data_IF_107169226985
#
_entry.id   IF_107169226985
#
_cell.length_a   1.000
_cell.length_b   1.000
_cell.length_c   1.000
_cell.angle_alpha   90.00
_cell.angle_beta   90.00
_cell.angle_gamma   90.00
#
_symmetry.space_group_name_H-M   'P 1'
#
loop_
_entity.id
_entity.type
_entity.pdbx_description
1 polymer ?
#
# COMPACT_ATOMS: atom_id res chain seq x y z
N UNK A 1 12.50 48.50 59.96
CA UNK A 1 12.99 48.71 58.62
C UNK A 1 12.46 47.37 57.67
N UNK A 2 11.32 47.58 57.23
CA UNK A 2 10.53 46.36 56.54
C UNK A 2 11.53 46.23 55.11
N UNK A 3 11.87 45.50 54.96
CA UNK A 3 12.57 44.96 53.22
C UNK A 3 11.67 44.31 52.49
N UNK A 4 10.88 44.72 51.58
CA UNK A 4 9.89 44.48 51.01
C UNK A 4 10.11 43.37 50.15
N UNK A 5 9.99 42.04 50.43
CA UNK A 5 10.49 40.94 49.16
C UNK A 5 9.80 40.73 48.23
N UNK A 6 10.06 41.89 46.80
CA UNK A 6 9.61 41.60 45.76
C UNK A 6 9.60 40.53 45.21
N UNK A 7 8.45 39.45 44.32
CA UNK A 7 8.67 38.45 44.38
C UNK A 7 8.82 38.17 42.59
N UNK A 8 9.91 38.05 42.07
CA UNK A 8 10.57 37.97 40.20
C UNK A 8 9.58 36.91 40.64
N UNK A 9 8.36 37.05 38.98
CA UNK A 9 7.66 35.58 38.62
C UNK A 9 8.73 35.14 38.01
N UNK A 10 8.77 33.78 37.59
CA UNK A 10 9.84 32.69 36.97
C UNK A 10 9.29 33.46 35.59
N UNK A 11 10.74 33.71 34.57
CA UNK A 11 10.54 33.93 33.17
C UNK A 11 9.76 32.59 32.33
N UNK A 12 9.23 31.87 32.54
CA UNK A 12 8.84 30.58 31.89
C UNK A 12 7.38 30.85 31.43
N UNK A 13 6.51 31.50 31.92
CA UNK A 13 4.92 31.51 31.62
C UNK A 13 4.67 32.12 30.51
N UNK A 14 5.49 33.23 29.99
CA UNK A 14 5.41 33.79 28.55
C UNK A 14 6.01 33.24 27.62
N UNK A 15 7.54 32.81 27.49
CA UNK A 15 8.28 31.97 26.76
C UNK A 15 7.60 30.79 25.82
N UNK A 16 7.11 30.07 27.22
CA UNK A 16 6.35 28.99 26.58
C UNK A 16 5.70 29.30 25.54
N UNK A 17 3.90 29.97 25.31
CA UNK A 17 3.20 30.01 24.65
C UNK A 17 3.70 30.94 23.37
N UNK A 18 4.74 31.75 22.89
CA UNK A 18 5.46 32.34 22.22
C UNK A 18 5.98 31.13 20.83
N UNK A 19 6.44 29.77 21.25
CA UNK A 19 6.61 28.77 20.72
C UNK A 19 5.79 28.02 20.36
N UNK A 20 5.10 27.56 20.66
CA UNK A 20 3.36 26.48 20.97
C UNK A 20 2.32 27.57 20.08
N UNK A 21 2.50 28.27 20.21
CA UNK A 21 1.03 29.04 19.58
C UNK A 21 1.72 29.31 17.75
N UNK A 22 2.20 29.77 17.06
CA UNK A 22 2.82 29.80 15.98
C UNK A 22 2.91 28.15 15.57
N UNK A 23 3.54 27.18 15.92
CA UNK A 23 3.96 25.58 15.75
C UNK A 23 3.07 25.13 15.50
N UNK A 24 1.79 25.25 16.66
CA UNK A 24 -0.12 24.31 16.44
C UNK A 24 -0.20 25.25 14.89
N UNK A 25 -0.67 26.34 14.45
CA UNK A 25 -0.88 26.75 13.11
C UNK A 25 -0.56 26.06 12.30
N UNK A 26 1.05 26.13 11.98
CA UNK A 26 1.51 25.66 11.16
C UNK A 26 1.48 23.99 11.04
N UNK A 27 1.63 23.16 12.12
CA UNK A 27 1.06 22.01 12.35
C UNK A 27 -0.45 21.68 12.14
N UNK A 28 -1.47 22.55 11.84
CA UNK A 28 -3.07 22.88 11.39
C UNK A 28 -2.99 22.78 10.42
N UNK A 29 -2.11 23.66 9.22
CA UNK A 29 -1.99 23.59 7.63
C UNK A 29 -1.49 22.23 7.32
N UNK A 30 -0.70 21.53 7.74
CA UNK A 30 -0.18 20.23 7.05
C UNK A 30 -0.81 19.02 7.60
N UNK A 31 -1.81 18.77 8.36
CA UNK A 31 -2.62 17.73 8.48
C UNK A 31 -3.09 17.25 6.93
N UNK A 32 -3.84 17.84 6.82
CA UNK A 32 -4.48 17.84 5.12
C UNK A 32 -3.73 17.19 4.14
N UNK A 33 -2.88 17.94 4.07
CA UNK A 33 -1.65 17.61 3.24
C UNK A 33 -1.01 16.38 3.02
N UNK A 34 -0.34 16.02 4.83
CA UNK A 34 -0.25 14.68 4.79
C UNK A 34 -1.23 13.31 4.87
N UNK A 35 -2.99 13.54 4.76
CA UNK A 35 -3.66 12.95 4.77
C UNK A 35 -3.74 12.19 3.01
N UNK A 36 -3.58 13.19 2.25
CA UNK A 36 -3.21 13.13 0.46
C UNK A 36 -2.19 12.22 0.17
N UNK A 37 -0.74 12.73 0.86
CA UNK A 37 0.31 12.23 0.97
C UNK A 37 0.51 10.90 1.06
N UNK A 38 -0.54 10.23 2.68
CA UNK A 38 -0.85 9.15 2.91
C UNK A 38 -1.34 8.17 2.23
N UNK A 39 -2.81 8.87 1.08
CA UNK A 39 -3.14 8.18 0.34
C UNK A 39 -2.45 7.67 -0.96
N UNK A 40 -1.80 8.52 -1.48
CA UNK A 40 -0.78 8.80 -2.91
C UNK A 40 0.05 7.10 -2.34
N UNK A 41 0.68 7.09 -1.02
CA UNK A 41 2.00 6.38 -0.29
C UNK A 41 1.14 5.04 -0.66
N UNK A 42 -0.16 4.83 -0.14
CA UNK A 42 -0.64 3.51 0.01
C UNK A 42 -1.33 3.23 -1.53
N UNK A 43 -1.48 3.76 -2.27
CA UNK A 43 -1.49 3.37 -3.81
C UNK A 43 -0.58 3.02 -4.74
N UNK A 44 0.75 4.07 -4.61
CA UNK A 44 2.26 3.65 -5.20
C UNK A 44 2.34 2.00 -4.44
N UNK A 45 2.18 1.86 -3.03
CA UNK A 45 2.33 0.51 -2.50
C UNK A 45 1.79 -0.38 -3.19
N UNK A 46 -0.24 -0.30 -2.87
CA UNK A 46 -0.58 -1.08 -4.14
C UNK A 46 -0.30 -1.21 -5.53
N UNK A 47 0.29 -0.76 -6.06
CA UNK A 47 1.17 -0.85 -7.23
C UNK A 47 2.54 -1.55 -7.61
N UNK A 48 2.96 -1.10 -6.54
CA UNK A 48 4.22 -2.12 -6.18
C UNK A 48 3.47 -3.40 -5.89
N UNK A 49 2.93 -3.66 -4.98
CA UNK A 49 2.25 -4.81 -4.56
C UNK A 49 2.06 -5.87 -6.01
N UNK A 50 1.41 -5.29 -7.07
CA UNK A 50 0.99 -5.80 -8.62
C UNK A 50 2.00 -6.24 -8.78
N UNK A 51 2.75 -5.32 -9.48
CA UNK A 51 4.44 -5.15 -10.00
C UNK A 51 5.14 -6.82 -9.03
N UNK A 52 4.85 -6.99 -7.88
CA UNK A 52 5.34 -8.09 -7.27
C UNK A 52 4.56 -9.41 -7.42
N UNK A 53 3.58 -9.02 -7.67
CA UNK A 53 2.84 -10.55 -8.20
C UNK A 53 2.83 -10.58 -9.85
N UNK A 54 3.06 -9.88 -10.36
CA UNK A 54 3.04 -9.79 -12.09
C UNK A 54 4.53 -10.59 -12.29
N UNK A 55 5.85 -10.18 -11.43
CA UNK A 55 7.04 -10.41 -11.54
C UNK A 55 6.46 -12.05 -11.18
N UNK A 56 6.25 -12.35 -10.10
CA UNK A 56 6.07 -13.76 -9.32
C UNK A 56 5.37 -14.93 -10.17
N UNK A 57 4.26 -14.45 -11.22
CA UNK A 57 3.54 -14.97 -11.78
C UNK A 57 4.48 -15.67 -13.16
N UNK A 58 5.49 -14.39 -13.18
CA UNK A 58 6.37 -14.60 -14.87
C UNK A 58 7.60 -15.85 -14.57
N UNK A 59 7.79 -15.68 -13.16
CA UNK A 59 8.68 -16.29 -12.48
C UNK A 59 8.31 -17.81 -12.30
N UNK A 60 7.14 -17.95 -12.16
CA UNK A 60 6.63 -19.35 -11.71
C UNK A 60 5.78 -19.72 -13.36
N UNK A 61 5.94 -18.81 -14.48
CA UNK A 61 6.07 -19.32 -15.76
C UNK A 61 7.24 -20.23 -16.77
N UNK A 62 8.02 -19.11 -16.23
CA UNK A 62 9.34 -19.72 -16.44
C UNK A 62 9.72 -21.75 -16.19
N UNK A 63 9.75 -21.59 -14.61
CA UNK A 63 9.50 -23.04 -14.23
C UNK A 63 8.22 -23.82 -14.54
N UNK A 64 7.08 -23.54 -15.15
CA UNK A 64 6.00 -24.00 -15.99
C UNK A 64 5.65 -24.30 -17.26
N UNK A 65 6.47 -24.67 -17.97
CA UNK A 65 5.70 -24.59 -19.34
C UNK A 65 5.50 -23.30 -20.19
N UNK A 66 6.13 -22.17 -19.63
CA UNK A 66 5.43 -21.02 -19.79
C UNK A 66 3.90 -20.78 -19.43
N UNK A 67 3.23 -21.51 -18.73
CA UNK A 67 1.75 -21.53 -18.29
C UNK A 67 1.41 -20.40 -16.81
N UNK A 68 1.10 -19.28 -16.91
CA UNK A 68 0.80 -18.76 -15.77
C UNK A 68 0.37 -19.49 -14.63
N UNK A 69 0.16 -19.00 -13.60
CA UNK A 69 -0.36 -19.50 -12.20
C UNK A 69 -2.05 -20.19 -12.42
N UNK A 70 -2.20 -21.40 -11.79
CA UNK A 70 -3.33 -21.66 -11.63
C UNK A 70 -4.76 -20.13 -10.65
N UNK A 71 -3.76 -20.16 -9.58
CA UNK A 71 -4.40 -19.36 -8.60
C UNK A 71 -3.22 -18.46 -7.61
N UNK A 72 -3.58 -17.41 -7.36
CA UNK A 72 -2.11 -16.59 -6.66
C UNK A 72 -1.75 -17.47 -5.49
N UNK A 73 -2.27 -18.48 -4.51
CA UNK A 73 -1.67 -19.49 -4.08
C UNK A 73 -0.83 -20.57 -4.42
N UNK A 74 -0.57 -20.91 -5.71
CA UNK A 74 0.34 -21.17 -6.35
C UNK A 74 1.62 -20.66 -6.63
N UNK A 75 1.56 -19.55 -6.40
CA UNK A 75 2.95 -18.73 -6.46
C UNK A 75 3.47 -18.27 -5.18
N UNK A 76 3.07 -19.02 -4.03
CA UNK A 76 3.52 -18.87 -2.75
C UNK A 76 4.60 -18.93 -2.40
N UNK A 77 5.84 -19.52 -3.45
CA UNK A 77 6.86 -20.00 -3.36
C UNK A 77 7.85 -18.62 -3.72
N UNK A 78 7.42 -17.98 -4.63
CA UNK A 78 7.78 -17.01 -5.37
C UNK A 78 7.74 -15.53 -4.88
N UNK A 79 6.69 -15.67 -4.07
CA UNK A 79 6.05 -14.26 -3.11
C UNK A 79 6.70 -14.62 -1.85
N UNK A 80 7.58 -13.79 -1.68
CA UNK A 80 8.35 -12.98 -0.15
C UNK A 80 7.34 -13.48 0.66
N UNK A 81 6.15 -12.73 0.94
CA UNK A 81 5.23 -12.81 1.66
C UNK A 81 4.06 -12.37 1.29
N UNK A 82 3.25 -12.95 2.22
CA UNK A 82 1.88 -13.03 2.10
C UNK A 82 1.18 -11.59 2.03
N UNK A 83 1.72 -10.44 2.48
CA UNK A 83 1.02 -9.13 2.94
C UNK A 83 1.36 -8.61 1.62
N UNK A 84 2.00 -9.00 0.19
CA UNK A 84 1.56 -8.29 -0.84
C UNK A 84 0.47 -8.80 -1.33
N UNK A 85 -0.08 -9.77 -0.78
CA UNK A 85 -1.93 -10.00 -1.26
C UNK A 85 -3.00 -9.01 -0.53
N UNK A 86 -2.24 -8.05 0.37
CA UNK A 86 -3.15 -7.24 1.25
C UNK A 86 -3.28 -5.84 0.73
N UNK A 87 -4.01 -5.02 0.38
CA UNK A 87 -4.04 -3.66 -0.13
C UNK A 87 -3.59 -2.82 0.96
N UNK A 88 -2.53 -2.04 1.03
CA UNK A 88 -2.49 -1.21 2.37
C UNK A 88 -3.68 0.13 2.40
N UNK A 89 -4.24 -0.15 1.57
CA UNK A 89 -5.75 0.50 1.42
C UNK A 89 -7.09 -0.07 1.98
N UNK A 90 -6.92 -0.97 2.05
CA UNK A 90 -7.46 -2.58 2.32
C UNK A 90 -8.30 -1.70 3.81
N UNK A 91 -9.32 -1.14 3.53
CA UNK A 91 -10.10 -1.36 4.98
C UNK A 91 -10.37 -2.09 6.10
N UNK A 92 -10.69 -3.56 5.95
CA UNK A 92 -11.51 -4.65 6.54
C UNK A 92 -9.90 -5.52 6.54
N UNK A 93 -8.99 -5.68 5.53
CA UNK A 93 -7.70 -6.07 5.90
C UNK A 93 -7.01 -5.50 6.25
N UNK A 94 -5.69 -5.92 6.80
CA UNK A 94 -4.63 -5.00 7.31
C UNK A 94 -3.43 -5.96 7.20
N UNK A 95 -2.64 -5.98 6.32
CA UNK A 95 -1.26 -6.72 6.84
C UNK A 95 -0.58 -6.67 7.89
N UNK A 96 -0.15 -7.08 9.01
CA UNK A 96 -0.15 -7.01 10.30
C UNK A 96 1.19 -7.89 10.41
N UNK A 97 2.29 -7.16 11.25
CA UNK A 97 3.74 -7.74 11.49
C UNK A 97 3.62 -9.19 11.61
N UNK A 98 2.58 -9.73 11.96
CA UNK A 98 2.88 -11.11 12.10
C UNK A 98 2.12 -12.19 11.14
N UNK A 99 1.54 -11.59 10.11
CA UNK A 99 1.27 -12.37 8.66
C UNK A 99 2.82 -13.09 8.12
N UNK A 100 1.95 -14.26 8.11
CA UNK A 100 3.06 -15.32 7.55
C UNK A 100 1.91 -16.35 6.57
N UNK A 101 2.51 -17.34 5.62
CA UNK A 101 1.78 -18.29 4.96
C UNK A 101 1.30 -18.69 5.79
N UNK A 102 1.58 -19.21 6.88
CA UNK A 102 0.74 -20.49 7.97
C UNK A 102 -0.54 -19.96 8.61
N UNK A 103 -0.50 -18.32 9.21
CA UNK A 103 -1.77 -17.54 9.37
C UNK A 103 -2.53 -17.08 8.33
N UNK A 104 -1.95 -17.00 6.91
CA UNK A 104 -2.74 -16.33 5.82
C UNK A 104 -3.85 -17.20 5.27
N UNK A 105 -4.73 -16.17 5.45
CA UNK A 105 -6.51 -16.85 4.68
C UNK A 105 -6.17 -16.38 3.65
N UNK A 106 -6.53 -17.21 2.08
CA UNK A 106 -6.89 -16.56 0.91
C UNK A 106 -8.33 -15.49 0.59
N UNK A 107 -9.32 -15.53 1.24
CA UNK A 107 -10.34 -14.86 1.01
C UNK A 107 -10.03 -13.50 1.93
N UNK A 108 -8.81 -13.37 2.74
CA UNK A 108 -8.85 -12.00 2.81
C UNK A 108 -7.96 -11.34 2.20
N UNK A 109 -7.45 -11.72 0.40
CA UNK A 109 -6.45 -11.14 -0.41
C UNK A 109 -7.76 -10.12 -0.95
N UNK A 110 -6.83 -8.98 -1.12
CA UNK A 110 -7.63 -7.77 -1.62
C UNK A 110 -7.57 -7.47 -3.53
N UNK A 111 -6.51 -8.50 -3.64
CA UNK A 111 -6.17 -8.82 -5.14
C UNK A 111 -6.77 -10.39 -6.02
N UNK A 112 -8.11 -9.45 -6.77
CA UNK A 112 -8.51 -11.22 -7.65
C UNK A 112 -7.55 -11.26 -8.57
N UNK A 113 -7.65 -12.46 -8.99
CA UNK A 113 -7.09 -13.11 -10.16
C UNK A 113 -7.92 -13.29 -11.45
N UNK A 114 -7.66 -12.35 -12.15
CA UNK A 114 -8.97 -12.19 -13.36
C UNK A 114 -9.20 -13.70 -14.29
N UNK A 115 -7.90 -13.09 -15.07
CA UNK A 115 -7.48 -14.21 -16.31
C UNK A 115 -6.85 -15.37 -15.90
N UNK A 116 -7.65 -16.48 -15.63
CA UNK A 116 -7.08 -17.61 -15.32
C UNK A 116 -6.36 -19.00 -16.51
N UNK A 117 -5.39 -19.46 -16.20
CA UNK A 117 -5.21 -20.15 -17.87
C UNK A 117 -4.64 -19.62 -18.95
N UNK A 118 -4.04 -18.89 -19.21
CA UNK A 118 -3.03 -18.12 -19.70
C UNK A 118 -1.40 -18.69 -19.47
N UNK A 119 -1.06 -18.89 -21.14
CA UNK A 119 0.37 -18.86 -21.14
C UNK A 119 1.29 -18.02 -21.61
N UNK A 120 2.39 -17.78 -22.34
CA UNK A 120 3.07 -16.90 -22.46
C UNK A 120 2.85 -17.34 -23.95
N UNK A 121 2.68 -18.45 -25.00
CA UNK A 121 2.30 -18.11 -26.07
C UNK A 121 0.73 -17.84 -26.41
N UNK A 122 -0.08 -17.31 -25.27
CA UNK A 122 -1.49 -16.87 -25.82
C UNK A 122 -1.55 -15.74 -26.16
N UNK A 123 -2.54 -15.97 -27.49
CA UNK A 123 -2.36 -14.37 -28.46
C UNK A 123 -2.80 -13.16 -27.84
N UNK A 124 -2.15 -12.06 -27.46
CA UNK A 124 -2.27 -10.90 -26.63
C UNK A 124 -2.54 -11.07 -25.52
N UNK A 125 -1.69 -11.71 -25.03
CA UNK A 125 -1.21 -12.15 -23.32
C UNK A 125 -0.82 -10.92 -22.41
N UNK A 126 -0.12 -10.14 -23.28
CA UNK A 126 0.40 -8.96 -23.24
C UNK A 126 -0.82 -7.70 -22.91
N UNK A 127 -1.92 -8.23 -23.23
CA UNK A 127 -3.27 -7.00 -23.19
C UNK A 127 -3.92 -8.00 -22.47
N UNK A 128 -4.25 -8.83 -21.66
CA UNK A 128 -5.11 -9.58 -20.76
C UNK A 128 -4.19 -9.28 -19.18
N UNK A 129 -5.52 -8.88 -18.61
CA UNK A 129 -5.33 -8.96 -17.11
C UNK A 129 -5.09 -9.71 -16.36
N UNK A 130 -4.21 -9.91 -15.37
CA UNK A 130 -3.89 -11.05 -14.70
C UNK A 130 -4.65 -11.02 -13.29
N UNK A 131 -3.96 -9.56 -12.35
CA UNK A 131 -4.07 -9.28 -11.12
C UNK A 131 -5.07 -7.74 -10.99
N UNK A 132 -6.11 -7.50 -10.03
CA UNK A 132 -6.64 -6.82 -10.18
C UNK A 132 -7.11 -6.32 -8.47
N UNK A 133 -6.58 -5.26 -7.97
CA UNK A 133 -6.57 -4.59 -7.13
C UNK A 133 -8.12 -4.75 -6.60
N UNK A 134 -8.44 -4.87 -5.83
CA UNK A 134 -10.11 -4.79 -5.82
C UNK A 134 -10.63 -3.14 -4.45
N UNK A 135 -9.52 -2.69 -4.28
CA UNK A 135 -9.81 -1.34 -3.77
C UNK A 135 -9.53 0.20 -4.70
N UNK A 136 -8.40 0.04 -5.20
CA UNK A 136 -8.14 0.60 -5.86
C UNK A 136 -8.30 0.55 -7.14
N UNK A 137 -8.84 -0.33 -7.86
CA UNK A 137 -8.78 -0.89 -9.32
C UNK A 137 -7.41 -0.82 -10.15
N UNK A 138 -6.49 -0.68 -9.74
CA UNK A 138 -5.03 -0.60 -10.68
C UNK A 138 -5.29 -2.62 -11.17
N UNK A 139 -4.90 -2.38 -12.58
CA UNK A 139 -4.97 -3.98 -12.97
C UNK A 139 -3.23 -4.63 -13.60
N UNK A 140 -2.80 -5.53 -12.94
CA UNK A 140 -1.27 -5.85 -13.90
C UNK A 140 -1.77 -6.96 -15.00
N UNK A 141 -0.99 -6.40 -16.15
CA UNK A 141 -1.25 -7.54 -17.28
C UNK A 141 -0.32 -8.20 -17.62
N UNK A 142 -0.46 -9.37 -18.47
CA UNK A 142 0.12 -10.83 -18.87
C UNK A 142 1.90 -10.29 -18.64
N UNK A 143 2.29 -9.56 -19.32
CA UNK A 143 3.44 -9.06 -19.37
C UNK A 143 4.37 -8.52 -18.20
N UNK A 144 3.24 -7.81 -17.34
CA UNK A 144 3.35 -7.64 -16.06
C UNK A 144 3.86 -5.64 -15.86
N UNK A 145 3.13 -4.65 -16.96
CA UNK A 145 2.58 -3.85 -16.87
C UNK A 145 1.81 -3.36 -16.03
N UNK A 146 1.74 -2.47 -14.90
CA UNK A 146 0.56 -2.26 -14.24
C UNK A 146 -0.31 -1.09 -14.08
N UNK A 147 -1.45 -1.16 -14.46
CA UNK A 147 -2.10 0.19 -15.52
C UNK A 147 -2.82 0.90 -13.82
N UNK A 148 -2.69 2.00 -13.39
CA UNK A 148 -3.00 2.50 -12.60
C UNK A 148 -4.32 3.04 -12.53
N UNK A 149 -5.73 2.59 -12.43
CA UNK A 149 -6.91 3.36 -12.08
C UNK A 149 -6.97 4.85 -12.09
N UNK A 150 -6.70 5.73 -12.43
CA UNK A 150 -6.50 7.02 -11.90
C UNK A 150 -8.13 7.56 -11.77
N UNK A 151 -8.65 8.18 -10.78
CA UNK A 151 -9.94 8.34 -10.17
C UNK A 151 -10.13 9.59 -10.59
N UNK A 152 -9.85 10.37 -11.91
CA UNK A 152 -9.97 11.71 -12.62
C UNK A 152 -10.73 11.74 -13.86
N UNK A 153 -11.60 10.34 -13.80
CA UNK A 153 -12.91 10.20 -14.72
C UNK A 153 -14.07 9.64 -13.78
N UNK A 154 -14.60 9.93 -13.24
CA UNK A 154 -16.38 10.16 -13.03
C UNK A 154 -16.77 10.77 -14.16
#
# INVERSE_FOLDING_TARGET
>A
MTVGHGTQQPANAVVLPLVIAPTAVLAGLTLPALAKAKEKAQSISCVNNLKQMGLAARVYATDHNDAYPPDILSMKNELTTPKILICPNDPNHKATATLTWDNFDPSQSSYEYVTRGLTESTPGVENKVLFRCRIHGHTCLGDGHVEQKNSRVR
#
